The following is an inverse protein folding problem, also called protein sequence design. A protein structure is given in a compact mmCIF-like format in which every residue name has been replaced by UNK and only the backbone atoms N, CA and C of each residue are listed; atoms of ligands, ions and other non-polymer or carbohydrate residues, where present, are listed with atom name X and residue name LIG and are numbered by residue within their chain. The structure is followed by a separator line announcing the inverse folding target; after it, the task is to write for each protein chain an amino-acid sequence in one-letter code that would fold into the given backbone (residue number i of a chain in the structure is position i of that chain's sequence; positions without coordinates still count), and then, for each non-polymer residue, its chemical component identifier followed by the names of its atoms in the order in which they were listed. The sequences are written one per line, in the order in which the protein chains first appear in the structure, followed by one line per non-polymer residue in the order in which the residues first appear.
data_IF_957656722371
#
_entry.id   IF_957656722371
#
_cell.length_a   1.000
_cell.length_b   1.000
_cell.length_c   1.000
_cell.angle_alpha   90.00
_cell.angle_beta   90.00
_cell.angle_gamma   90.00
#
_symmetry.space_group_name_H-M   'P 1'
#
loop_
_entity.id
_entity.type
_entity.pdbx_description
1 polymer ?
#
# COMPACT_ATOMS: atom_id res chain seq x y z
N UNK A 1 -21.13 -64.41 -14.78
CA UNK A 1 -20.41 -64.77 -13.24
C UNK A 1 -19.86 -64.01 -12.26
N UNK A 2 -20.33 -62.95 -11.69
CA UNK A 2 -19.13 -61.79 -10.86
C UNK A 2 -18.94 -62.47 -9.97
N UNK A 3 -17.50 -63.03 -9.74
CA UNK A 3 -17.27 -63.64 -8.25
C UNK A 3 -17.83 -62.81 -7.08
N UNK A 4 -17.34 -63.57 -5.89
CA UNK A 4 -17.74 -62.91 -4.65
C UNK A 4 -16.44 -62.24 -3.75
N UNK A 5 -15.09 -62.28 -5.04
CA UNK A 5 -14.05 -61.74 -4.74
C UNK A 5 -14.17 -60.35 -5.71
N UNK A 6 -14.64 -60.01 -6.65
CA UNK A 6 -14.95 -58.78 -7.12
C UNK A 6 -16.25 -57.57 -6.81
N UNK A 7 -16.58 -58.50 -5.72
CA UNK A 7 -17.62 -57.41 -5.24
C UNK A 7 -17.01 -56.71 -4.08
N UNK A 8 -16.33 -57.74 -3.37
CA UNK A 8 -15.48 -57.29 -2.34
C UNK A 8 -14.43 -56.42 -2.77
N UNK A 9 -13.67 -56.11 -3.58
CA UNK A 9 -12.91 -55.45 -4.11
C UNK A 9 -13.16 -53.99 -5.01
N UNK A 10 -14.69 -54.00 -5.44
CA UNK A 10 -15.25 -52.84 -5.51
C UNK A 10 -15.77 -51.85 -4.75
N UNK A 11 -15.76 -52.42 -3.28
CA UNK A 11 -16.38 -51.99 -2.18
C UNK A 11 -15.38 -51.45 -1.46
N UNK A 12 -13.96 -51.73 -1.24
CA UNK A 12 -12.63 -50.93 -0.94
C UNK A 12 -12.65 -50.34 -1.75
N UNK A 13 -12.43 -50.52 -3.10
CA UNK A 13 -12.31 -49.12 -3.69
C UNK A 13 -12.76 -47.79 -3.62
N UNK A 14 -14.30 -48.05 -3.38
CA UNK A 14 -15.05 -47.26 -2.87
C UNK A 14 -15.22 -46.61 -1.52
N UNK A 15 -14.65 -47.36 -0.20
CA UNK A 15 -14.41 -46.90 0.71
C UNK A 15 -12.90 -45.96 0.35
N UNK A 16 -11.97 -46.40 0.10
CA UNK A 16 -10.46 -45.94 -0.55
C UNK A 16 -11.22 -44.44 -1.42
N UNK A 17 -12.44 -44.10 -2.28
CA UNK A 17 -12.35 -43.11 -3.02
C UNK A 17 -13.45 -42.19 -1.36
N UNK A 18 -13.75 -42.30 -0.59
CA UNK A 18 -14.48 -41.78 0.08
C UNK A 18 -13.89 -41.50 1.09
N UNK A 19 -12.72 -41.66 1.80
CA UNK A 19 -11.97 -41.35 2.89
C UNK A 19 -10.85 -40.57 1.98
N UNK A 20 -10.25 -40.28 0.51
CA UNK A 20 -9.58 -39.55 -0.15
C UNK A 20 -10.40 -37.94 -0.41
N UNK A 21 -11.95 -38.15 -0.91
CA UNK A 21 -12.74 -37.27 -0.71
C UNK A 21 -13.08 -36.76 0.75
N UNK A 22 -12.97 -37.18 1.54
CA UNK A 22 -13.03 -36.62 3.03
C UNK A 22 -12.33 -35.73 3.57
N UNK A 23 -10.68 -36.73 3.40
CA UNK A 23 -9.36 -35.81 3.63
C UNK A 23 -9.33 -34.74 2.64
N UNK A 24 -9.91 -34.63 1.80
CA UNK A 24 -9.89 -33.28 0.89
C UNK A 24 -10.86 -32.14 1.20
N UNK A 25 -11.54 -32.39 1.58
CA UNK A 25 -12.51 -32.00 2.15
C UNK A 25 -12.49 -31.14 3.51
N UNK A 26 -11.81 -32.00 4.86
CA UNK A 26 -11.20 -31.13 5.84
C UNK A 26 -10.30 -30.95 5.28
N UNK A 27 -9.31 -31.10 4.21
CA UNK A 27 -7.77 -30.14 4.12
C UNK A 27 -8.16 -28.15 3.60
N UNK A 28 -9.82 -28.55 2.65
CA UNK A 28 -10.51 -27.50 2.02
C UNK A 28 -11.09 -26.48 3.12
N UNK A 29 -12.04 -27.08 4.27
CA UNK A 29 -12.17 -26.37 5.04
C UNK A 29 -11.15 -26.11 6.14
N UNK A 30 -9.99 -26.26 6.63
CA UNK A 30 -8.52 -25.70 7.45
C UNK A 30 -8.31 -25.02 7.11
N UNK A 31 -8.06 -24.81 5.33
CA UNK A 31 -7.34 -23.89 4.67
C UNK A 31 -8.27 -22.36 4.73
N UNK A 32 -9.64 -22.39 4.31
CA UNK A 32 -11.03 -21.47 5.00
C UNK A 32 -10.60 -20.99 6.41
N UNK A 33 -10.63 -21.74 6.72
CA UNK A 33 -10.36 -21.49 8.13
C UNK A 33 -9.22 -20.17 8.34
N UNK A 34 -8.17 -21.04 8.47
CA UNK A 34 -6.72 -19.75 8.10
C UNK A 34 -7.19 -18.67 7.53
N UNK A 35 -7.66 -18.82 6.66
CA UNK A 35 -7.83 -18.06 5.25
C UNK A 35 -8.62 -16.92 6.23
N UNK A 36 -9.93 -16.90 6.77
CA UNK A 36 -10.76 -16.29 7.67
C UNK A 36 -9.87 -15.50 8.70
N UNK A 37 -9.22 -16.60 9.20
CA UNK A 37 -8.53 -15.98 10.51
C UNK A 37 -7.48 -15.12 9.93
N UNK A 38 -6.71 -15.21 8.95
CA UNK A 38 -5.69 -14.03 8.82
C UNK A 38 -6.46 -12.87 8.19
N UNK A 39 -7.65 -12.89 7.72
CA UNK A 39 -7.73 -12.25 7.21
C UNK A 39 -9.12 -10.80 8.32
N UNK A 40 -9.19 -11.90 8.86
CA UNK A 40 -9.76 -11.13 10.64
C UNK A 40 -8.81 -10.68 11.18
N UNK A 41 -7.43 -11.14 11.13
CA UNK A 41 -6.47 -10.48 12.17
C UNK A 41 -6.12 -9.11 11.23
N UNK A 42 -5.91 -9.18 9.92
CA UNK A 42 -5.71 -8.20 9.00
C UNK A 42 -6.35 -7.27 9.00
N UNK A 43 -7.64 -7.14 9.21
CA UNK A 43 -8.94 -5.99 9.84
C UNK A 43 -8.72 -5.79 10.92
N UNK A 44 -8.38 -6.35 12.37
CA UNK A 44 -8.21 -6.16 13.55
C UNK A 44 -6.96 -4.66 13.79
N UNK A 45 -5.77 -5.09 12.86
CA UNK A 45 -4.80 -4.34 12.33
C UNK A 45 -4.72 -2.96 11.85
N UNK A 46 -5.52 -3.26 10.52
CA UNK A 46 -5.92 -1.51 10.09
C UNK A 46 -6.99 -1.03 10.97
N UNK A 47 -8.02 -1.68 11.39
CA UNK A 47 -8.97 -0.92 12.55
C UNK A 47 -7.88 -0.17 13.57
N UNK A 48 -7.06 -0.68 14.11
CA UNK A 48 -6.57 -0.15 15.12
C UNK A 48 -5.56 0.58 14.64
N UNK A 49 -4.70 0.68 13.93
CA UNK A 49 -3.71 1.31 13.16
C UNK A 49 -4.22 2.74 12.37
N UNK A 50 -5.15 2.68 11.35
CA UNK A 50 -5.22 3.64 10.46
C UNK A 50 -6.69 4.50 10.96
N UNK A 51 -7.46 5.51 10.48
CA UNK A 51 -8.25 6.14 10.85
C UNK A 51 -9.60 5.37 9.72
N UNK A 52 -10.37 5.96 10.05
CA UNK A 52 -11.76 5.69 9.48
C UNK A 52 -11.70 5.91 7.97
N UNK A 53 -11.42 7.06 7.62
CA UNK A 53 -10.72 7.47 6.31
C UNK A 53 -9.99 6.66 5.61
N UNK A 54 -9.15 6.29 5.98
CA UNK A 54 -7.45 5.76 5.58
C UNK A 54 -8.09 4.17 5.41
N UNK A 55 -9.16 4.00 6.36
CA UNK A 55 -9.04 1.96 6.52
C UNK A 55 -10.10 1.84 5.20
N UNK A 56 -11.45 3.07 4.68
CA UNK A 56 -12.30 2.62 3.63
C UNK A 56 -11.39 3.37 2.59
N UNK A 57 -10.29 3.77 2.55
CA UNK A 57 -9.64 3.96 1.33
C UNK A 57 -8.86 2.33 0.68
N UNK A 58 -8.52 1.61 1.69
CA UNK A 58 -7.52 0.49 1.75
C UNK A 58 -8.22 -0.61 1.62
N UNK A 59 -9.31 -0.52 1.84
CA UNK A 59 -10.51 -1.33 1.43
C UNK A 59 -11.07 -1.18 0.25
N UNK A 60 -11.23 0.12 -0.09
CA UNK A 60 -11.68 0.38 -1.63
C UNK A 60 -10.89 -0.07 -2.57
N UNK A 61 -9.07 0.09 -1.81
CA UNK A 61 -8.72 -0.53 -3.07
C UNK A 61 -8.26 -2.07 -3.44
N UNK A 62 -8.15 -2.70 -2.19
CA UNK A 62 -8.34 -4.23 -2.33
C UNK A 62 -9.56 -4.88 -2.96
N UNK A 63 -10.87 -4.19 -2.67
CA UNK A 63 -11.83 -4.67 -3.08
C UNK A 63 -12.36 -4.65 -4.71
N UNK A 64 -11.66 -3.03 -5.38
CA UNK A 64 -11.39 -2.83 -6.74
C UNK A 64 -10.33 -3.32 -7.18
N UNK A 65 -9.40 -3.96 -6.83
CA UNK A 65 -8.27 -4.49 -7.50
C UNK A 65 -8.19 -5.05 -8.61
N UNK A 66 -7.86 -4.66 -9.50
CA UNK A 66 -7.28 -4.94 -11.24
C UNK A 66 -6.02 -4.73 -10.86
N UNK A 67 -4.95 -5.39 -12.07
CA UNK A 67 -3.96 -5.90 -12.14
C UNK A 67 -3.57 -4.74 -12.95
N UNK A 68 -2.21 -4.02 -12.94
CA UNK A 68 -2.08 -2.90 -13.38
C UNK A 68 -2.74 -1.45 -13.70
N UNK A 69 -4.32 -1.31 -13.05
CA UNK A 69 -4.96 -0.47 -12.99
C UNK A 69 -4.76 0.66 -11.97
N UNK A 70 -4.72 1.76 -12.02
CA UNK A 70 -4.83 2.89 -10.94
C UNK A 70 -5.66 4.06 -10.67
N UNK A 71 -5.89 4.24 -10.27
CA UNK A 71 -7.30 4.80 -9.43
C UNK A 71 -7.11 6.10 -9.50
N UNK A 72 -8.29 7.44 -10.54
CA UNK A 72 -7.70 8.65 -10.19
C UNK A 72 -8.42 8.96 -9.00
N UNK A 73 -8.14 10.57 -8.78
CA UNK A 73 -8.48 11.47 -7.96
C UNK A 73 -10.04 11.24 -7.93
N UNK A 74 -10.45 11.35 -8.62
CA UNK A 74 -11.46 11.71 -9.48
C UNK A 74 -12.86 10.21 -8.58
N UNK A 75 -12.08 9.45 -9.41
CA UNK A 75 -13.36 8.01 -8.40
C UNK A 75 -13.00 7.61 -7.67
N UNK A 76 -11.83 8.30 -7.01
CA UNK A 76 -11.48 8.34 -5.00
C UNK A 76 -12.65 9.08 -4.35
N UNK A 77 -13.16 10.50 -5.11
CA UNK A 77 -13.55 11.21 -4.83
C UNK A 77 -15.11 10.75 -4.54
N UNK A 78 -15.63 10.32 -5.87
CA UNK A 78 -16.56 9.67 -6.55
C UNK A 78 -17.29 8.50 -5.66
N UNK A 79 -16.20 7.42 -4.93
CA UNK A 79 -16.43 6.35 -3.77
C UNK A 79 -16.72 7.24 -2.54
N UNK A 80 -17.12 8.28 -2.11
CA UNK A 80 -17.62 8.93 -1.29
C UNK A 80 -17.45 8.37 0.32
N UNK A 81 -15.75 8.30 -0.10
CA UNK A 81 -14.64 7.47 0.98
C UNK A 81 -14.05 9.02 2.13
N UNK A 82 -15.01 10.21 1.87
CA UNK A 82 -14.62 11.26 3.00
C UNK A 82 -13.60 12.40 2.49
N UNK A 83 -13.14 11.84 0.75
CA UNK A 83 -12.14 12.74 0.04
C UNK A 83 -13.01 13.76 -0.75
N UNK A 84 -13.28 15.00 -0.65
CA UNK A 84 -13.43 15.83 -1.55
C UNK A 84 -12.38 16.68 -2.90
N UNK A 85 -12.23 16.86 -3.70
CA UNK A 85 -11.60 17.89 -5.29
C UNK A 85 -11.66 18.68 -4.42
N UNK A 86 -10.38 19.50 -5.05
CA UNK A 86 -10.08 20.78 -4.18
C UNK A 86 -10.51 21.48 -5.81
N UNK A 87 -11.35 22.65 -5.59
CA UNK A 87 -11.90 23.12 -6.23
C UNK A 87 -11.10 24.57 -6.84
N UNK A 88 -10.48 25.19 -6.05
CA UNK A 88 -9.27 26.46 -5.74
C UNK A 88 -8.46 26.10 -7.08
N UNK A 89 -8.27 26.67 -8.41
CA UNK A 89 -8.01 26.86 -9.52
C UNK A 89 -6.01 27.26 -9.30
N UNK A 90 -5.86 27.67 -8.50
CA UNK A 90 -4.30 28.00 -8.03
C UNK A 90 -3.45 27.02 -6.98
N UNK A 91 -4.04 25.74 -7.06
CA UNK A 91 -3.69 24.82 -6.20
C UNK A 91 -3.43 23.19 -7.06
N UNK A 92 -2.22 23.10 -7.54
CA UNK A 92 -1.99 21.60 -7.97
C UNK A 92 -2.11 20.42 -7.83
N UNK A 93 -2.92 20.85 -6.41
CA UNK A 93 -2.89 19.26 -5.80
C UNK A 93 -4.62 19.44 -5.52
N UNK A 94 -4.96 18.58 -6.46
CA UNK A 94 -6.66 17.98 -6.79
C UNK A 94 -6.98 17.37 -5.30
N UNK A 95 -6.54 16.90 -4.43
CA UNK A 95 -6.97 16.32 -3.19
C UNK A 95 -5.45 16.04 -2.12
N UNK A 96 -5.45 17.18 -1.55
CA UNK A 96 -4.06 17.46 -0.61
C UNK A 96 -4.56 16.03 0.76
N UNK A 97 -5.90 16.00 1.13
CA UNK A 97 -6.60 15.13 1.77
C UNK A 97 -6.11 13.49 1.62
N UNK A 98 -6.04 12.98 0.43
CA UNK A 98 -5.56 11.75 -0.38
C UNK A 98 -4.34 11.67 -0.03
N UNK A 99 -3.31 12.60 -0.52
CA UNK A 99 -1.85 12.57 -1.02
C UNK A 99 -1.34 12.40 1.03
N UNK A 100 -1.85 13.15 2.03
CA UNK A 100 -1.36 13.14 3.15
C UNK A 100 -1.56 11.38 3.89
N UNK A 101 -2.96 11.03 3.73
CA UNK A 101 -3.45 9.74 4.15
C UNK A 101 -2.76 8.43 3.43
N UNK A 102 -2.25 8.81 2.14
CA UNK A 102 -1.38 7.77 1.49
C UNK A 102 -0.40 7.37 2.36
N UNK A 103 0.55 8.96 2.73
CA UNK A 103 1.88 8.81 3.11
C UNK A 103 1.68 7.80 4.94
N UNK A 104 0.56 8.08 5.45
CA UNK A 104 0.36 8.04 6.68
C UNK A 104 -0.12 6.32 6.58
N UNK A 105 -0.75 6.23 5.78
CA UNK A 105 -0.87 4.79 5.40
C UNK A 105 0.10 3.69 5.41
N UNK A 106 0.88 4.01 3.99
CA UNK A 106 2.06 3.83 3.46
C UNK A 106 3.15 3.53 5.16
N UNK A 107 3.40 4.88 5.92
CA UNK A 107 3.96 4.81 6.88
C UNK A 107 3.81 3.58 8.14
N UNK A 108 2.16 3.44 8.26
CA UNK A 108 1.77 2.53 9.32
C UNK A 108 1.33 1.07 8.79
N UNK A 109 1.68 0.66 7.41
CA UNK A 109 1.36 -0.36 7.05
C UNK A 109 2.95 -0.92 6.15
N UNK A 110 3.51 -0.67 6.23
CA UNK A 110 4.69 -0.82 4.66
C UNK A 110 5.09 -2.21 5.51
N UNK A 111 5.58 -2.20 6.62
CA UNK A 111 6.13 -3.37 7.01
C UNK A 111 5.29 -5.02 6.54
N UNK A 112 3.74 -4.73 7.05
CA UNK A 112 2.83 -6.13 6.92
C UNK A 112 2.50 -6.24 5.35
N UNK A 113 1.92 -5.50 4.66
CA UNK A 113 1.37 -5.34 3.60
C UNK A 113 1.56 -4.46 2.12
N UNK A 114 1.05 -4.59 1.34
CA UNK A 114 0.85 -4.26 -0.10
C UNK A 114 0.97 -2.20 0.11
N UNK A 115 1.41 -1.47 -0.22
CA UNK A 115 2.04 -0.20 0.03
C UNK A 115 1.13 0.68 -1.35
N UNK A 116 0.66 1.61 -1.12
CA UNK A 116 -0.45 2.61 -2.12
C UNK A 116 0.99 3.23 -2.76
N UNK A 117 1.10 3.35 -3.84
CA UNK A 117 1.66 3.94 -4.92
C UNK A 117 0.59 4.60 -5.68
N UNK A 118 1.65 6.53 -6.13
CA UNK A 118 0.97 7.13 -6.90
C UNK A 118 2.05 7.07 -8.23
N UNK A 119 1.37 7.71 -9.18
CA UNK A 119 1.76 8.15 -10.60
C UNK A 119 2.26 9.73 -10.38
N UNK A 120 2.46 9.83 -11.46
CA UNK A 120 2.75 11.66 -11.88
C UNK A 120 1.89 12.37 -11.51
N UNK A 121 0.67 11.81 -12.14
CA UNK A 121 -1.23 12.54 -12.45
C UNK A 121 -1.99 12.63 -10.26
N UNK A 122 -1.21 11.85 -10.07
CA UNK A 122 -1.96 11.32 -8.60
C UNK A 122 -2.42 10.57 -8.16
N UNK A 123 -2.73 9.84 -9.73
CA UNK A 123 -3.71 8.15 -9.33
C UNK A 123 -2.94 7.76 -8.49
N UNK A 124 -3.30 6.56 -7.55
CA UNK A 124 -3.05 5.53 -6.86
C UNK A 124 -3.46 4.40 -7.53
N UNK A 125 -2.96 3.06 -6.38
CA UNK A 125 -2.83 2.02 -6.67
C UNK A 125 -2.11 0.93 -5.78
N UNK A 126 -3.15 -0.25 -5.20
CA UNK A 126 -1.72 -0.94 -4.26
C UNK A 126 -0.71 -1.50 -5.56
N UNK A 127 0.67 -1.76 -4.99
CA UNK A 127 1.99 -2.27 -4.95
C UNK A 127 1.37 -3.78 -5.42
N UNK A 128 1.98 -3.97 -6.56
CA UNK A 128 1.69 -5.67 -7.11
C UNK A 128 2.95 -6.43 -6.99
N UNK A 129 4.15 -6.00 -7.33
CA UNK A 129 5.41 -6.52 -6.52
C UNK A 129 6.24 -5.80 -6.46
N UNK A 130 7.57 -6.81 -5.57
CA UNK A 130 8.79 -6.05 -5.55
C UNK A 130 9.68 -5.07 -6.35
N UNK A 131 9.46 -5.58 -8.03
CA UNK A 131 10.01 -4.54 -9.53
C UNK A 131 8.83 -3.65 -8.89
N UNK A 132 7.91 -3.30 -9.02
CA UNK A 132 7.39 -2.21 -8.75
C UNK A 132 7.54 -1.42 -7.88
N UNK A 133 8.00 -1.96 -6.71
CA UNK A 133 8.29 -1.39 -5.43
C UNK A 133 9.72 -0.50 -5.61
N UNK A 134 10.27 -1.64 -5.73
CA UNK A 134 11.96 -0.69 -6.10
C UNK A 134 12.03 0.11 -7.46
N UNK A 135 11.53 0.38 -8.02
CA UNK A 135 10.99 1.25 -9.17
C UNK A 135 10.17 2.74 -8.91
N UNK A 136 8.99 2.53 -7.84
CA UNK A 136 8.84 3.54 -7.43
C UNK A 136 10.04 4.19 -6.32
N UNK A 137 10.22 2.93 -5.26
CA UNK A 137 11.18 4.13 -4.09
C UNK A 137 12.26 4.73 -5.09
N UNK A 138 12.51 3.86 -6.10
CA UNK A 138 14.39 4.66 -6.69
C UNK A 138 13.66 5.98 -7.52
N UNK A 139 12.29 6.32 -7.73
CA UNK A 139 11.32 7.68 -8.33
C UNK A 139 11.10 8.39 -6.98
N UNK A 140 11.03 7.98 -6.02
CA UNK A 140 10.60 9.03 -4.62
C UNK A 140 12.46 9.40 -4.19
N UNK A 141 13.63 8.51 -4.38
CA UNK A 141 14.37 9.24 -3.58
C UNK A 141 15.25 9.98 -4.27
N UNK A 142 14.77 9.85 -5.84
CA UNK A 142 15.32 10.92 -7.19
C UNK A 142 14.68 12.01 -6.70
N UNK A 143 13.38 12.49 -6.75
CA UNK A 143 12.44 13.42 -5.94
C UNK A 143 13.51 14.43 -5.02
N UNK A 144 13.41 13.38 -3.46
CA UNK A 144 14.09 14.09 -2.70
C UNK A 144 15.30 14.60 -3.06
N UNK A 145 16.25 13.62 -3.43
CA UNK A 145 17.26 14.37 -3.71
C UNK A 145 17.57 15.55 -4.22
N UNK A 146 16.76 15.72 -5.85
CA UNK A 146 16.31 17.13 -6.28
C UNK A 146 15.75 18.41 -5.26
N UNK A 147 15.70 17.73 -4.69
CA UNK A 147 15.10 18.92 -3.61
C UNK A 147 15.68 19.39 -2.84
N UNK A 148 16.62 18.60 -2.42
CA UNK A 148 18.12 18.67 -1.32
C UNK A 148 19.30 19.71 -1.90
N UNK A 149 18.75 19.37 -3.08
CA UNK A 149 20.28 20.13 -4.23
C UNK A 149 19.63 21.54 -4.84
N UNK A 150 18.51 21.59 -4.51
CA UNK A 150 17.36 22.86 -4.91
C UNK A 150 17.87 23.32 -3.37
N UNK A 151 17.38 23.51 -2.49
CA UNK A 151 17.66 24.22 -1.34
C UNK A 151 19.60 24.43 -1.10
N UNK A 152 20.33 23.41 -1.45
CA UNK A 152 21.50 23.88 -1.22
C UNK A 152 21.99 25.06 -2.39
N UNK A 153 21.76 25.06 -3.53
CA UNK A 153 21.63 25.94 -4.14
C UNK A 153 21.03 27.31 -4.27
N UNK A 154 19.81 27.09 -3.28
CA UNK A 154 19.02 28.40 -2.64
C UNK A 154 20.14 28.97 -1.70
N UNK A 155 20.49 27.97 -0.10
CA UNK A 155 21.63 28.65 0.51
C UNK A 155 22.93 29.29 0.24
N UNK A 156 23.63 28.61 -1.28
CA UNK A 156 24.69 28.98 -1.61
C UNK A 156 24.44 30.72 -2.73
N UNK A 157 23.19 30.55 -2.85
CA UNK A 157 22.99 31.95 -3.69
C UNK A 157 22.56 33.04 -2.39
N UNK A 158 22.32 32.98 -1.53
CA UNK A 158 21.53 33.35 -0.57
C UNK A 158 23.03 34.09 0.22
N UNK A 159 24.03 33.18 0.31
CA UNK A 159 25.21 33.33 1.24
C UNK A 159 26.03 34.60 0.08
N UNK A 160 25.94 33.74 -1.68
CA UNK A 160 26.86 34.60 -2.02
C UNK A 160 26.24 36.26 -2.22
N UNK A 161 25.10 36.49 -2.54
CA UNK A 161 24.37 37.46 -2.68
C UNK A 161 24.41 38.67 -1.23
N UNK A 162 25.03 37.71 0.08
CA UNK A 162 24.82 38.99 1.21
C UNK A 162 22.88 39.12 1.78
N UNK A 163 22.31 38.57 0.46
CA UNK A 163 20.62 38.83 1.45
C UNK A 163 20.66 37.79 2.81
N UNK A 164 20.85 38.27 3.37
CA UNK A 164 19.92 37.48 4.74
C UNK A 164 20.22 35.89 5.09
N UNK A 165 20.95 35.79 6.76
CA UNK A 165 20.74 34.50 6.91
C UNK A 165 19.08 33.84 6.69
N UNK A 166 19.61 33.24 5.24
CA UNK A 166 17.76 32.24 4.97
C UNK A 166 18.02 31.41 6.40
N UNK A 167 17.36 31.67 7.41
CA UNK A 167 17.00 31.49 8.65
C UNK A 167 16.95 29.99 8.43
N UNK A 168 17.65 28.84 8.75
CA UNK A 168 17.67 28.00 8.25
C UNK A 168 16.16 27.09 7.56
N UNK A 169 16.63 27.51 5.84
CA UNK A 169 15.74 26.85 5.19
C UNK A 169 15.58 25.00 5.18
N UNK A 170 16.76 24.34 5.61
CA UNK A 170 16.71 22.93 6.40
C UNK A 170 15.69 22.82 7.16
N UNK A 171 15.28 23.64 8.11
CA UNK A 171 14.62 23.30 9.19
C UNK A 171 12.88 23.67 8.83
N UNK A 172 12.64 24.95 7.99
CA UNK A 172 11.46 24.96 7.21
C UNK A 172 11.01 23.97 6.11
N UNK A 173 11.92 24.08 5.49
CA UNK A 173 11.61 22.89 4.19
C UNK A 173 11.43 21.57 4.70
N UNK A 174 11.94 20.61 5.97
CA UNK A 174 11.46 19.43 6.31
C UNK A 174 10.45 19.67 7.35
N UNK A 175 9.67 18.99 7.45
CA UNK A 175 9.23 19.29 8.96
C UNK A 175 9.84 17.92 9.93
N UNK A 176 9.82 17.67 10.55
CA UNK A 176 10.37 17.00 11.82
C UNK A 176 9.91 15.53 11.06
N UNK A 177 8.89 14.83 10.59
CA UNK A 177 9.03 13.74 9.97
C UNK A 177 9.19 13.75 8.59
N UNK A 178 9.50 14.25 7.81
CA UNK A 178 10.44 14.51 6.98
C UNK A 178 12.07 14.11 7.35
N UNK A 179 12.47 14.83 8.48
CA UNK A 179 14.10 14.32 8.76
C UNK A 179 13.89 12.92 9.17
N UNK A 180 12.90 12.70 9.86
CA UNK A 180 12.91 10.78 10.32
C UNK A 180 12.66 10.23 8.84
N UNK A 181 12.23 10.73 8.03
CA UNK A 181 12.16 9.85 6.79
C UNK A 181 13.37 9.87 6.22
N UNK A 182 14.56 11.01 5.89
CA UNK A 182 15.73 10.81 5.31
C UNK A 182 16.72 10.33 6.28
N UNK A 183 16.21 9.66 7.92
CA UNK A 183 17.67 9.57 8.35
C UNK A 183 17.45 8.43 8.61
N UNK A 184 16.61 7.39 8.00
CA UNK A 184 16.01 6.04 7.82
C UNK A 184 17.02 5.63 6.67
N UNK A 185 17.10 6.50 5.42
CA UNK A 185 17.76 6.17 4.29
C UNK A 185 19.28 6.22 4.30
N UNK A 186 19.84 7.15 5.54
CA UNK A 186 21.37 7.33 6.05
C UNK A 186 22.11 5.53 6.04
N UNK A 187 20.85 5.02 7.29
CA UNK A 187 21.54 3.96 8.29
C UNK A 187 21.80 2.97 7.41
N UNK A 188 21.65 2.69 6.21
CA UNK A 188 22.04 1.50 5.42
C UNK A 188 23.09 1.26 4.61
N UNK A 189 24.09 1.95 4.68
CA UNK A 189 25.43 1.64 3.82
C UNK A 189 26.96 0.62 4.94
#
# INVERSE_FOLDING_TARGET
MFTQMDLFLATNDDLEEQAKKEKQQEQQRLLLERLEKQRQERQDFLTKTLTTRQHRLVNYLEEHFVNGKYFTIEEICAAELGYTLNTNPYTHDKCVALGNDIRQINWAIASRYSIIIKDKKGSCKLCESKDEFDTWKKAEKEKVEKKYQYLNTLEYKADRDGTMPLINLRDRALTDKEYEFVDVYKGEN
#
